data_IF_836585238996
#
_entry.id   IF_836585238996
#
_cell.length_a   1.000
_cell.length_b   1.000
_cell.length_c   1.000
_cell.angle_alpha   90.00
_cell.angle_beta   90.00
_cell.angle_gamma   90.00
#
_symmetry.space_group_name_H-M   'P 1'
#
loop_
_entity.id
_entity.type
_entity.pdbx_description
1 polymer ?
#
# COMPACT_ATOMS: atom_id res chain seq x y z
N UNK A 1 12.27 -25.97 -20.34
CA UNK A 1 11.42 -24.82 -19.62
C UNK A 1 11.57 -24.33 -18.71
N UNK A 2 12.23 -23.45 -18.30
CA UNK A 2 12.74 -22.66 -17.00
C UNK A 2 12.75 -21.16 -16.47
N UNK A 3 12.06 -20.50 -17.42
CA UNK A 3 11.40 -19.12 -17.15
C UNK A 3 10.92 -19.12 -15.22
N UNK A 4 12.05 -19.25 -14.15
CA UNK A 4 11.84 -18.66 -13.16
C UNK A 4 12.91 -17.11 -13.17
N UNK A 5 11.51 -16.45 -13.65
CA UNK A 5 12.13 -14.51 -14.03
C UNK A 5 12.36 -14.81 -12.19
N UNK A 6 13.64 -14.41 -11.87
CA UNK A 6 13.60 -13.40 -10.13
C UNK A 6 13.55 -11.90 -10.46
N UNK A 7 12.20 -11.69 -10.94
CA UNK A 7 11.68 -10.01 -10.69
C UNK A 7 12.83 -10.02 -9.94
N UNK A 8 13.37 -8.68 -10.03
CA UNK A 8 14.14 -8.20 -8.92
C UNK A 8 13.22 -6.74 -7.99
N UNK A 9 13.60 -6.92 -6.69
CA UNK A 9 12.93 -6.12 -5.36
C UNK A 9 12.78 -4.47 -6.44
N UNK A 10 13.01 -4.02 -6.86
CA UNK A 10 12.60 -2.66 -7.60
C UNK A 10 11.70 -2.92 -8.54
N UNK A 11 11.69 -4.46 -9.33
CA UNK A 11 10.57 -4.46 -10.52
C UNK A 11 8.60 -4.52 -9.53
N UNK A 12 8.86 -5.14 -8.48
CA UNK A 12 8.25 -6.23 -7.40
C UNK A 12 7.50 -4.72 -7.06
N UNK A 13 8.27 -3.39 -6.43
CA UNK A 13 7.72 -2.53 -6.48
C UNK A 13 7.09 -1.44 -7.10
N UNK A 14 7.59 -1.64 -8.54
CA UNK A 14 7.09 -0.98 -9.55
C UNK A 14 5.55 -1.28 -9.74
N UNK A 15 5.18 -2.63 -9.44
CA UNK A 15 4.12 -3.63 -9.61
C UNK A 15 3.19 -3.04 -8.57
N UNK A 16 3.94 -2.97 -7.17
CA UNK A 16 3.16 -2.91 -6.27
C UNK A 16 2.51 -0.87 -6.54
N UNK A 17 3.36 -0.31 -6.42
CA UNK A 17 2.94 1.10 -7.06
C UNK A 17 1.89 1.53 -8.13
N UNK A 18 2.15 0.53 -9.02
CA UNK A 18 1.06 1.22 -10.24
C UNK A 18 -0.10 0.19 -9.78
N UNK A 19 0.05 -1.09 -9.35
CA UNK A 19 -1.42 -1.72 -8.35
C UNK A 19 -2.32 -0.75 -7.92
N UNK A 20 -1.27 0.25 -6.96
CA UNK A 20 -2.19 0.90 -6.31
C UNK A 20 -2.63 1.99 -6.85
N UNK A 21 -1.78 2.87 -7.75
CA UNK A 21 -2.19 3.82 -8.72
C UNK A 21 -3.49 3.35 -9.22
N UNK A 22 -3.72 2.90 -9.85
CA UNK A 22 -4.80 2.11 -10.62
C UNK A 22 -6.03 1.52 -9.81
N UNK A 23 -5.90 0.70 -8.66
CA UNK A 23 -6.50 0.26 -7.88
C UNK A 23 -7.13 1.49 -7.11
N UNK A 24 -6.70 1.84 -5.99
CA UNK A 24 -7.33 3.36 -5.49
C UNK A 24 -7.99 4.23 -6.21
N UNK A 25 -7.49 4.42 -7.55
CA UNK A 25 -8.97 5.59 -8.23
C UNK A 25 -10.26 4.49 -8.77
N UNK A 26 -10.01 3.44 -8.18
CA UNK A 26 -11.49 2.45 -7.98
C UNK A 26 -11.83 2.62 -7.05
N UNK A 27 -11.43 2.40 -5.55
CA UNK A 27 -11.89 1.87 -4.25
C UNK A 27 -11.80 3.11 -3.01
N UNK A 28 -11.12 4.37 -3.36
CA UNK A 28 -10.92 5.23 -2.70
C UNK A 28 -11.69 6.42 -3.43
N UNK A 29 -13.09 6.97 -3.48
CA UNK A 29 -13.98 7.38 -4.23
C UNK A 29 -13.68 9.11 -3.32
N UNK A 30 -12.73 9.25 -2.02
CA UNK A 30 -12.77 10.67 -1.33
C UNK A 30 -11.16 10.65 -1.98
N UNK A 31 -10.66 10.01 -2.36
CA UNK A 31 -9.31 10.26 -3.01
C UNK A 31 -8.34 10.82 -1.32
N UNK A 32 -8.72 9.93 -0.54
CA UNK A 32 -7.86 10.15 0.78
C UNK A 32 -6.35 9.86 0.48
N UNK A 33 -6.12 8.17 -0.12
CA UNK A 33 -5.28 7.62 -0.31
C UNK A 33 -4.47 7.61 -1.85
N UNK A 34 -5.10 8.20 -2.70
CA UNK A 34 -4.28 8.15 -4.18
C UNK A 34 -3.80 9.58 -4.46
N UNK A 35 -2.58 9.26 -4.75
CA UNK A 35 -1.61 10.27 -5.29
C UNK A 35 -0.29 10.28 -3.86
N UNK A 36 -0.97 10.10 -2.82
CA UNK A 36 -0.64 10.53 -1.48
C UNK A 36 0.49 9.46 -0.88
N UNK A 37 0.91 8.66 -1.38
CA UNK A 37 2.07 7.44 -0.38
C UNK A 37 3.23 8.49 -0.51
N UNK A 38 3.55 8.93 1.08
CA UNK A 38 4.74 9.96 1.44
C UNK A 38 6.14 8.61 1.35
N UNK A 39 6.10 7.81 1.38
CA UNK A 39 6.90 6.76 1.27
C UNK A 39 6.84 5.14 1.08
N UNK A 40 7.57 4.61 0.22
CA UNK A 40 7.93 3.11 -0.05
C UNK A 40 9.03 2.79 1.01
N UNK A 41 9.20 1.81 1.85
CA UNK A 41 10.25 1.48 2.14
C UNK A 41 10.20 -0.17 2.19
N UNK A 42 11.45 -0.73 1.50
CA UNK A 42 11.85 -2.51 1.23
C UNK A 42 12.51 -2.70 3.05
N UNK A 43 11.93 -3.89 3.65
CA UNK A 43 12.17 -4.33 4.86
C UNK A 43 12.46 -5.96 4.36
N UNK A 44 13.94 -5.93 5.10
CA UNK A 44 14.42 -7.36 4.76
C UNK A 44 14.14 -8.09 3.30
N UNK A 45 14.24 -7.31 2.44
CA UNK A 45 14.63 -7.76 1.01
C UNK A 45 13.69 -8.08 0.21
N UNK A 46 12.50 -8.28 0.84
CA UNK A 46 11.20 -8.91 0.90
C UNK A 46 9.62 -8.49 1.13
N UNK A 47 9.66 -7.17 1.90
CA UNK A 47 9.00 -6.43 2.50
C UNK A 47 8.97 -5.59 2.38
N UNK A 48 7.17 -4.91 1.93
CA UNK A 48 7.04 -3.43 1.35
C UNK A 48 6.50 -2.45 2.16
N UNK A 49 6.72 -1.72 2.95
CA UNK A 49 6.03 -0.64 4.01
C UNK A 49 5.46 0.40 3.24
N UNK A 50 4.23 1.09 2.73
CA UNK A 50 3.98 2.23 2.25
C UNK A 50 2.93 2.72 3.37
N UNK A 51 3.54 4.02 3.52
CA UNK A 51 2.85 5.04 4.48
C UNK A 51 2.36 5.97 3.87
N UNK A 52 1.12 6.90 4.37
CA UNK A 52 -0.14 7.29 3.93
C UNK A 52 0.11 8.62 5.13
N UNK A 53 0.53 9.76 5.42
CA UNK A 53 0.35 10.68 6.54
C UNK A 53 -0.71 11.95 5.90
N UNK A 54 -1.12 12.60 7.33
CA UNK A 54 -2.23 13.82 7.19
C UNK A 54 -3.38 13.23 6.21
N UNK A 55 -4.13 12.14 6.24
CA UNK A 55 -5.28 11.15 5.74
C UNK A 55 -6.57 11.57 7.15
N UNK A 56 -7.27 12.74 6.66
CA UNK A 56 -8.27 12.95 6.95
C UNK A 56 -9.28 11.71 7.95
N UNK A 57 -9.09 10.48 7.61
CA UNK A 57 -9.84 9.28 7.93
C UNK A 57 -9.90 8.47 6.91
N UNK A 58 -9.76 6.97 7.57
CA UNK A 58 -9.88 5.72 6.29
C UNK A 58 -11.11 4.71 7.02
N UNK A 59 -12.08 4.53 6.41
CA UNK A 59 -12.96 3.44 6.39
C UNK A 59 -12.40 2.25 6.18
N UNK A 60 -12.90 0.84 6.55
CA UNK A 60 -12.93 -0.19 7.10
C UNK A 60 -12.90 -0.46 5.60
N UNK A 61 -14.07 -0.95 4.66
CA UNK A 61 -14.29 -0.70 3.57
C UNK A 61 -13.10 -0.68 2.28
N UNK A 62 -12.34 0.63 2.69
CA UNK A 62 -10.92 1.20 1.83
C UNK A 62 -10.27 0.02 2.65
N UNK A 63 -9.66 0.33 3.65
CA UNK A 63 -8.55 -0.95 3.91
C UNK A 63 -8.90 -2.08 3.42
N UNK A 64 -10.09 -2.77 3.03
CA UNK A 64 -10.06 -4.00 2.76
C UNK A 64 -9.51 -3.70 1.43
N UNK A 65 -10.48 -2.70 0.39
CA UNK A 65 -9.99 -3.05 -0.86
C UNK A 65 -8.38 -3.02 -1.18
N UNK A 66 -7.94 -2.32 -0.01
CA UNK A 66 -6.28 -2.13 -0.74
C UNK A 66 -5.64 -3.05 -0.41
N UNK A 67 -5.88 -3.83 0.95
CA UNK A 67 -5.93 -5.64 0.82
C UNK A 67 -5.90 -6.00 -0.21
N UNK A 68 -7.16 -6.43 -0.97
CA UNK A 68 -7.43 -7.08 -1.56
C UNK A 68 -6.36 -6.59 -3.33
N UNK A 69 -6.00 -5.37 -3.51
CA UNK A 69 -5.35 -5.01 -4.43
C UNK A 69 -3.90 -5.74 -4.11
N UNK A 70 -3.40 -5.09 -3.12
CA UNK A 70 -1.84 -5.90 -2.49
C UNK A 70 -1.79 -7.65 -2.28
N UNK A 71 -3.02 -8.22 -2.12
CA UNK A 71 -2.59 -9.53 -1.90
C UNK A 71 -2.95 -9.82 -0.11
N UNK A 72 -2.87 -11.23 -0.56
CA UNK A 72 -3.37 -12.13 1.05
C UNK A 72 -2.04 -11.95 2.44
N UNK A 73 -1.02 -11.42 2.07
CA UNK A 73 0.03 -10.78 2.95
C UNK A 73 0.45 -9.57 2.87
N UNK A 74 -1.09 -9.11 3.35
CA UNK A 74 -1.38 -7.57 3.34
C UNK A 74 -1.54 -6.98 4.59
N UNK A 75 -0.68 -6.48 5.90
CA UNK A 75 -0.99 -5.63 7.16
C UNK A 75 -1.85 -4.12 7.13
N UNK A 76 -2.63 -3.94 8.20
CA UNK A 76 -2.72 -2.04 7.66
C UNK A 76 -2.55 -1.88 8.96
N UNK A 77 -2.24 -0.72 9.56
CA UNK A 77 -2.00 -0.34 10.89
C UNK A 77 -2.60 1.76 10.82
N UNK A 78 -3.86 1.53 11.16
CA UNK A 78 -4.28 2.81 11.77
C UNK A 78 -3.43 3.48 13.24
N UNK A 79 -2.97 4.65 12.59
CA UNK A 79 -2.80 5.77 14.03
C UNK A 79 -3.08 7.23 14.54
N UNK A 80 -3.84 7.79 15.35
CA UNK A 80 -3.38 9.05 15.02
C UNK A 80 -2.08 9.79 15.39
N UNK A 81 -2.09 11.18 14.23
CA UNK A 81 -1.29 11.76 13.81
C UNK A 81 -1.49 13.40 14.87
N UNK A 82 -2.79 13.54 14.28
CA UNK A 82 -3.21 14.69 15.29
C UNK A 82 -4.62 14.22 15.95
N UNK A 83 -5.56 15.13 16.24
CA UNK A 83 -6.73 15.08 16.42
C UNK A 83 -7.52 15.11 15.48
N UNK A 84 -6.93 15.70 14.23
CA UNK A 84 -8.10 15.49 12.76
C UNK A 84 -7.51 14.84 11.55
N UNK A 85 -6.04 14.29 12.11
CA UNK A 85 -5.39 13.16 11.00
C UNK A 85 -4.77 12.16 11.05
N UNK A 86 -4.95 10.81 10.58
CA UNK A 86 -4.26 9.81 10.99
C UNK A 86 -3.39 9.77 10.07
N UNK A 87 -1.78 8.73 10.13
CA UNK A 87 -1.17 8.13 9.89
C UNK A 87 -1.83 6.45 9.81
N UNK A 88 -2.06 5.93 8.00
CA UNK A 88 -2.16 5.07 7.39
C UNK A 88 -1.09 4.13 7.00
N UNK A 89 -0.66 3.16 7.57
CA UNK A 89 0.48 2.56 7.00
C UNK A 89 0.32 0.74 6.47
N UNK A 90 0.08 0.35 5.51
CA UNK A 90 0.25 -0.98 5.09
C UNK A 90 1.39 -1.49 4.58
N UNK A 91 1.79 -2.95 5.15
CA UNK A 91 2.94 -3.68 5.01
C UNK A 91 2.22 -5.24 4.58
N UNK A 92 2.96 -5.30 3.51
CA UNK A 92 2.69 -6.00 1.81
C UNK A 92 4.11 -7.39 1.97
N UNK A 93 3.65 -8.07 2.01
CA UNK A 93 4.99 -9.67 1.72
C UNK A 93 5.12 -9.57 0.15
N UNK A 94 6.53 -9.49 -0.76
CA UNK A 94 6.85 -9.78 -2.09
C UNK A 94 7.06 -10.83 -1.80
N UNK A 95 6.52 -12.28 -1.71
CA UNK A 95 7.32 -13.45 -2.11
C UNK A 95 7.37 -13.59 -3.27
#
# INVERSE_FOLDING_TARGET
MSDVQSTSTTERLAEVQHQLADGLARIDPHHRLLGRPVGYRLIDGHTFEITYRDVAGIAEAEVLGVKRLLGRDCYCTVSPQTAETITVRFVVSVK
#
